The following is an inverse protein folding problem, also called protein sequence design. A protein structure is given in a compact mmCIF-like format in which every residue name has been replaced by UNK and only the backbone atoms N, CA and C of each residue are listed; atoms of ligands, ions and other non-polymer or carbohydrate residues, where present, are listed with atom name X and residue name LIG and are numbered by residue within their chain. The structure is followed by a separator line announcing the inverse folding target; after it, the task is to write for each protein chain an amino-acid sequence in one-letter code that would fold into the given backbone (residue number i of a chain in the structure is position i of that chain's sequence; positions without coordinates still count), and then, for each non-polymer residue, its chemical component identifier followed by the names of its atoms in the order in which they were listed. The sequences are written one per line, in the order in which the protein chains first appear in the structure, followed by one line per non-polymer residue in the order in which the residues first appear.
data_IF_831832347184
#
_entry.id   IF_831832347184
#
_cell.length_a   1.000
_cell.length_b   1.000
_cell.length_c   1.000
_cell.angle_alpha   90.00
_cell.angle_beta   90.00
_cell.angle_gamma   90.00
#
_symmetry.space_group_name_H-M   'P 1'
#
loop_
_entity.id
_entity.type
_entity.pdbx_description
1 polymer ?
#
# COMPACT_ATOMS: atom_id res chain seq x y z
N UNK A 1 19.96 -14.31 8.05
CA UNK A 1 18.86 -14.77 7.47
C UNK A 1 17.96 -14.42 6.46
N UNK A 2 18.28 -15.40 5.51
CA UNK A 2 17.22 -14.89 4.47
C UNK A 2 16.01 -15.22 4.58
N UNK A 3 15.59 -13.90 3.66
CA UNK A 3 14.01 -13.50 3.62
C UNK A 3 13.36 -14.13 2.21
N UNK A 4 11.82 -14.38 2.19
CA UNK A 4 12.04 -14.66 0.07
C UNK A 4 10.06 -13.62 0.38
N UNK A 5 9.72 -13.42 -0.63
CA UNK A 5 8.54 -12.60 -0.74
C UNK A 5 7.83 -13.18 -1.54
N UNK A 6 6.52 -13.95 -1.18
CA UNK A 6 5.62 -14.26 -1.74
C UNK A 6 4.11 -13.96 -2.21
N UNK A 7 3.92 -13.71 -3.55
CA UNK A 7 2.82 -12.94 -3.96
C UNK A 7 2.46 -13.96 -5.13
N UNK A 8 0.84 -13.57 -5.29
CA UNK A 8 0.49 -14.67 -6.29
C UNK A 8 -1.25 -13.51 -6.36
N UNK A 9 -1.23 -12.87 -7.73
CA UNK A 9 -2.07 -12.44 -8.31
C UNK A 9 -3.64 -12.08 -7.92
N UNK A 10 -3.69 -13.77 -7.96
CA UNK A 10 -5.24 -14.21 -7.98
C UNK A 10 -5.36 -14.20 -6.30
N UNK A 11 -4.55 -14.32 -5.45
CA UNK A 11 -4.95 -14.47 -4.11
C UNK A 11 -4.38 -12.90 -3.15
N UNK A 12 -5.45 -12.72 -2.37
CA UNK A 12 -5.58 -11.90 -2.24
C UNK A 12 -4.61 -11.28 -0.85
N UNK A 13 -3.10 -11.64 -0.48
CA UNK A 13 -2.58 -11.79 0.50
C UNK A 13 -1.06 -12.04 -0.30
N UNK A 14 -0.38 -10.94 0.05
CA UNK A 14 1.37 -11.73 -0.38
C UNK A 14 1.73 -11.65 1.70
N UNK A 15 3.30 -12.23 1.63
CA UNK A 15 3.44 -12.16 2.55
C UNK A 15 5.60 -12.85 2.50
N UNK A 16 5.86 -12.44 3.57
CA UNK A 16 7.66 -12.62 4.01
C UNK A 16 7.56 -13.88 4.97
N UNK A 17 8.38 -15.12 4.03
CA UNK A 17 8.82 -16.28 4.68
C UNK A 17 10.44 -15.79 5.14
N UNK A 18 10.38 -16.95 5.83
CA UNK A 18 11.96 -17.32 6.08
C UNK A 18 12.14 -18.34 5.12
N UNK A 19 12.80 -17.90 4.41
CA UNK A 19 13.81 -19.04 3.55
C UNK A 19 14.46 -20.80 4.20
N UNK A 20 14.80 -20.59 5.64
CA UNK A 20 14.80 -21.77 6.00
C UNK A 20 13.69 -22.30 6.39
N UNK A 21 13.53 -24.16 6.25
CA UNK A 21 12.22 -24.31 7.02
C UNK A 21 12.47 -24.77 8.50
N UNK A 22 11.07 -24.78 9.19
CA UNK A 22 11.36 -25.05 10.49
C UNK A 22 10.43 -26.13 10.70
N UNK A 23 10.81 -27.27 11.52
CA UNK A 23 9.77 -28.87 11.50
C UNK A 23 8.22 -28.19 12.66
N UNK A 24 7.20 -28.13 11.45
CA UNK A 24 6.07 -28.26 12.23
C UNK A 24 5.24 -29.87 12.45
N UNK A 25 5.20 -30.21 13.48
CA UNK A 25 4.53 -31.67 13.49
C UNK A 25 5.27 -32.89 12.85
N UNK A 26 6.69 -32.28 12.92
CA UNK A 26 7.92 -33.24 11.70
C UNK A 26 7.74 -33.02 10.58
N UNK A 27 7.04 -32.40 9.96
CA UNK A 27 7.12 -31.96 8.69
C UNK A 27 7.99 -30.34 8.49
N UNK A 28 8.78 -30.28 7.38
CA UNK A 28 9.26 -29.23 7.55
C UNK A 28 8.46 -28.10 6.74
N UNK A 29 8.16 -27.13 6.83
CA UNK A 29 7.72 -25.56 6.52
C UNK A 29 8.08 -24.42 6.95
N UNK A 30 7.94 -23.64 5.69
CA UNK A 30 8.51 -22.08 5.74
C UNK A 30 7.77 -21.55 6.64
N UNK A 31 8.33 -20.81 7.84
CA UNK A 31 7.55 -19.60 8.64
C UNK A 31 7.34 -18.18 8.05
N UNK A 32 6.07 -18.11 8.10
CA UNK A 32 5.63 -16.53 7.75
C UNK A 32 5.95 -15.33 8.88
N UNK A 33 6.42 -14.15 8.56
CA UNK A 33 7.23 -13.88 9.68
C UNK A 33 6.45 -11.97 9.39
N UNK A 34 5.84 -12.08 8.22
CA UNK A 34 4.64 -10.63 7.82
C UNK A 34 3.93 -11.44 7.08
N UNK A 35 2.42 -10.63 6.86
CA UNK A 35 1.87 -10.91 6.20
C UNK A 35 1.11 -10.09 6.06
N UNK A 36 0.63 -9.23 4.41
CA UNK A 36 -0.32 -8.03 4.07
C UNK A 36 -1.79 -8.95 3.41
N UNK A 37 -2.56 -8.71 4.16
CA UNK A 37 -4.09 -8.70 3.62
C UNK A 37 -4.36 -7.66 2.42
N UNK A 38 -5.18 -8.36 1.38
CA UNK A 38 -5.17 -7.14 0.12
C UNK A 38 -6.67 -7.24 -0.05
N UNK A 39 -7.48 -6.98 -1.24
CA UNK A 39 -8.73 -6.78 -1.71
C UNK A 39 -8.02 -6.63 -2.92
N UNK A 40 -8.94 -7.07 -4.29
CA UNK A 40 -8.11 -6.65 -5.32
C UNK A 40 -9.51 -5.46 -5.37
N UNK A 41 -9.13 -4.69 -6.15
CA UNK A 41 -9.93 -3.21 -7.04
C UNK A 41 -9.95 -3.10 -8.33
N UNK A 42 -11.33 -3.69 -8.81
CA UNK A 42 -11.33 -3.48 -10.39
C UNK A 42 -11.87 -2.63 -10.48
N UNK A 43 -12.33 -1.51 -10.32
CA UNK A 43 -12.91 -0.19 -10.43
C UNK A 43 -12.86 0.80 -9.16
N UNK A 44 -12.50 1.87 -9.37
CA UNK A 44 -12.76 3.05 -8.92
C UNK A 44 -13.96 3.59 -9.21
N UNK A 45 -14.83 3.87 -8.57
CA UNK A 45 -16.36 4.19 -8.76
C UNK A 45 -16.62 4.91 -10.11
N UNK A 46 -17.93 4.77 -10.86
CA UNK A 46 -18.39 5.41 -11.65
C UNK A 46 -18.25 6.76 -12.60
N UNK A 47 -17.56 7.32 -11.60
CA UNK A 47 -17.03 8.34 -11.91
C UNK A 47 -15.93 8.58 -12.20
N UNK A 48 -14.65 7.80 -12.38
CA UNK A 48 -13.14 7.95 -12.11
C UNK A 48 -12.72 7.57 -13.61
N UNK A 49 -13.01 7.78 -14.45
CA UNK A 49 -13.28 7.66 -15.60
C UNK A 49 -11.09 7.82 -16.09
N UNK A 50 -10.48 9.12 -15.18
CA UNK A 50 -9.29 9.59 -15.80
C UNK A 50 -8.34 8.98 -15.19
N UNK A 51 -8.48 8.10 -14.21
CA UNK A 51 -7.40 7.22 -13.39
C UNK A 51 -7.55 5.87 -13.71
N UNK A 52 -8.80 5.54 -14.23
CA UNK A 52 -9.15 4.24 -14.76
C UNK A 52 -8.02 4.02 -15.66
N UNK A 53 -7.96 5.11 -16.88
CA UNK A 53 -6.94 5.05 -18.17
C UNK A 53 -5.67 5.08 -17.57
N UNK A 54 -5.03 5.90 -16.60
CA UNK A 54 -3.88 5.73 -16.08
C UNK A 54 -3.16 4.45 -15.65
N UNK A 55 -4.20 3.89 -14.86
CA UNK A 55 -3.67 2.39 -14.62
C UNK A 55 -4.30 0.76 -14.91
N UNK A 56 -4.22 1.28 -16.37
CA UNK A 56 -4.81 0.20 -17.64
C UNK A 56 -3.96 -1.48 -17.28
N UNK A 57 -3.00 -1.04 -16.84
CA UNK A 57 -1.98 -2.08 -17.54
C UNK A 57 -1.33 -2.23 -16.09
N UNK A 58 -2.10 -2.10 -14.84
CA UNK A 58 -1.70 -2.52 -13.25
C UNK A 58 -2.74 -2.98 -12.77
N UNK A 59 -2.00 -3.93 -11.61
CA UNK A 59 -3.05 -4.84 -10.69
C UNK A 59 -3.06 -3.98 -9.58
N UNK A 60 -4.33 -3.09 -9.56
CA UNK A 60 -4.80 -2.27 -8.49
C UNK A 60 -4.94 -3.43 -6.92
N UNK A 61 -4.81 -3.15 -5.85
CA UNK A 61 -5.19 -3.64 -4.77
C UNK A 61 -5.19 -2.80 -3.66
N UNK A 62 -6.19 -3.13 -2.91
CA UNK A 62 -6.64 -2.39 -1.71
C UNK A 62 -5.80 -3.10 -0.32
N UNK A 63 -5.03 -2.25 0.95
CA UNK A 63 -4.62 -2.96 1.96
C UNK A 63 -5.70 -3.15 2.99
N UNK A 64 -5.93 -3.80 3.63
CA UNK A 64 -6.49 -4.21 4.65
C UNK A 64 -5.76 -4.24 6.10
N UNK A 65 -5.52 -5.22 6.01
CA UNK A 65 -4.34 -5.19 7.08
C UNK A 65 -2.63 -6.09 6.67
N UNK A 66 -2.13 -5.60 7.97
CA UNK A 66 -0.59 -5.83 7.91
C UNK A 66 -0.29 -6.76 9.48
N UNK A 67 0.19 -7.64 9.55
CA UNK A 67 0.81 -8.53 10.70
C UNK A 67 2.42 -8.86 10.52
N UNK A 68 2.80 -8.56 11.51
CA UNK A 68 4.34 -8.59 11.72
C UNK A 68 4.46 -9.50 13.16
N UNK A 69 5.09 -10.35 12.62
CA UNK A 69 5.79 -11.27 13.64
C UNK A 69 6.15 -10.40 15.32
N UNK A 70 5.84 -10.30 15.95
CA UNK A 70 6.45 -9.44 17.83
C UNK A 70 8.28 -9.41 17.65
N UNK A 71 8.78 -10.44 17.32
CA UNK A 71 10.30 -10.60 16.87
C UNK A 71 10.70 -9.78 15.52
N UNK A 72 10.15 -9.61 15.07
CA UNK A 72 10.24 -9.13 13.98
C UNK A 72 10.10 -7.44 13.14
N UNK A 73 8.96 -7.07 14.47
CA UNK A 73 8.32 -5.64 14.26
C UNK A 73 9.69 -4.81 14.21
N UNK A 74 9.55 -3.41 13.36
CA UNK A 74 10.05 -2.55 14.00
C UNK A 74 11.66 -2.62 12.91
N UNK A 75 11.64 -3.88 12.53
CA UNK A 75 13.02 -4.11 11.18
C UNK A 75 12.39 -3.56 9.48
N UNK A 76 11.52 -2.78 9.52
CA UNK A 76 11.31 -2.25 8.24
C UNK A 76 10.31 -3.58 7.31
N UNK A 77 10.28 -4.36 7.84
CA UNK A 77 9.37 -5.51 6.92
C UNK A 77 8.13 -5.19 5.69
N UNK A 78 7.20 -4.43 6.98
CA UNK A 78 5.97 -3.76 6.29
C UNK A 78 6.20 -2.72 5.25
N UNK A 79 7.30 -2.34 5.21
CA UNK A 79 7.75 -0.98 3.71
C UNK A 79 8.08 -2.18 2.86
N UNK A 80 9.10 -2.96 3.31
CA UNK A 80 9.63 -4.02 2.02
C UNK A 80 8.37 -4.58 1.77
N UNK A 81 7.87 -4.95 2.18
CA UNK A 81 6.51 -5.78 1.53
C UNK A 81 6.10 -4.67 0.38
N UNK A 82 5.29 -3.94 0.43
CA UNK A 82 5.09 -2.49 -0.11
C UNK A 82 5.87 -2.70 -1.19
N UNK A 83 7.19 -2.26 -0.65
CA UNK A 83 8.09 -1.85 -2.38
C UNK A 83 8.32 -2.99 -2.95
N UNK A 84 8.39 -4.69 -2.84
CA UNK A 84 8.57 -5.51 -4.00
C UNK A 84 7.45 -5.39 -4.35
N UNK A 85 5.72 -5.62 -3.58
CA UNK A 85 4.65 -5.36 -4.36
C UNK A 85 4.55 -4.50 -5.75
N UNK A 86 5.17 -3.16 -5.41
CA UNK A 86 4.76 -2.07 -6.33
C UNK A 86 6.21 -1.82 -7.22
N UNK A 87 7.10 -2.15 -7.07
CA UNK A 87 8.45 -2.16 -7.79
C UNK A 87 8.38 -3.24 -8.79
N UNK A 88 8.73 -4.26 -8.23
CA UNK A 88 8.30 -6.19 -8.75
C UNK A 88 7.56 -6.80 -9.36
N UNK A 89 6.29 -6.44 -8.47
CA UNK A 89 5.26 -7.26 -8.68
C UNK A 89 4.24 -6.40 -9.81
N UNK A 90 4.85 -4.98 -9.88
CA UNK A 90 4.29 -3.74 -10.60
C UNK A 90 2.80 -3.86 -10.29
N UNK A 91 2.40 -3.73 -8.93
CA UNK A 91 0.90 -3.50 -7.98
C UNK A 91 1.07 -2.37 -7.84
N UNK A 92 0.06 -1.39 -7.98
CA UNK A 92 -0.42 -0.26 -7.01
C UNK A 92 -1.29 -0.69 -5.37
N UNK A 93 -0.73 -0.22 -4.94
CA UNK A 93 -1.54 -0.25 -3.46
C UNK A 93 -1.97 0.63 -3.26
N UNK A 94 -3.38 0.09 -2.64
CA UNK A 94 -4.19 1.88 -1.80
C UNK A 94 -4.29 1.75 -0.66
N UNK A 95 -4.32 2.39 0.66
CA UNK A 95 -4.97 2.87 2.02
C UNK A 95 -6.28 1.80 2.33
N UNK A 96 -6.87 1.03 3.08
CA UNK A 96 -7.96 1.18 3.59
C UNK A 96 -8.40 2.97 4.02
N UNK A 97 -9.54 2.81 4.34
CA UNK A 97 -10.26 4.15 5.14
C UNK A 97 -10.31 3.81 6.82
N UNK A 98 -9.96 3.17 7.11
CA UNK A 98 -10.08 2.14 8.73
C UNK A 98 -8.92 2.34 9.33
N UNK A 99 -7.61 2.91 8.97
CA UNK A 99 -6.60 2.99 9.19
C UNK A 99 -5.86 2.64 11.24
N UNK A 100 -6.43 1.94 11.37
CA UNK A 100 -5.17 2.38 12.85
C UNK A 100 -4.04 3.44 12.60
N UNK A 101 -3.94 3.88 14.14
CA UNK A 101 -3.04 5.04 13.93
C UNK A 101 -1.22 4.26 13.37
N UNK A 102 -0.76 2.82 13.72
CA UNK A 102 -0.45 2.40 13.19
C UNK A 102 0.17 2.21 11.64
N UNK A 103 -1.03 2.20 11.52
CA UNK A 103 -1.24 1.85 9.17
C UNK A 103 -1.30 3.69 8.88
N UNK A 104 -1.74 4.57 9.19
CA UNK A 104 -1.40 5.90 8.63
C UNK A 104 0.44 6.25 9.60
N UNK A 105 0.80 6.27 10.33
CA UNK A 105 2.00 6.58 10.81
C UNK A 105 3.02 5.52 9.55
N UNK A 106 2.47 3.91 9.31
CA UNK A 106 3.47 2.87 8.23
C UNK A 106 3.46 4.13 7.04
N UNK A 107 2.37 4.84 6.68
CA UNK A 107 2.03 5.60 5.04
C UNK A 107 3.00 6.89 4.96
N UNK A 108 2.87 7.06 6.02
CA UNK A 108 3.34 9.05 6.42
C UNK A 108 5.02 8.59 6.14
N UNK A 109 5.34 7.44 7.11
CA UNK A 109 6.66 6.84 6.98
C UNK A 109 7.37 6.21 5.38
N UNK A 110 6.51 5.74 4.88
CA UNK A 110 7.15 5.18 3.61
C UNK A 110 7.00 6.59 2.58
N UNK A 111 6.17 7.66 3.17
CA UNK A 111 5.78 8.94 2.27
C UNK A 111 7.51 9.65 2.11
N UNK A 112 7.34 9.64 3.22
CA UNK A 112 9.28 10.06 4.08
C UNK A 112 10.52 9.13 3.90
N UNK A 113 10.41 8.04 3.43
CA UNK A 113 11.36 7.50 4.02
C UNK A 113 12.25 7.24 2.33
N UNK A 114 10.72 6.11 1.55
CA UNK A 114 10.87 5.32 0.31
C UNK A 114 11.19 6.21 -0.17
N UNK A 115 12.66 5.99 -0.96
CA UNK A 115 13.45 6.22 -2.04
C UNK A 115 12.69 5.48 -3.43
N UNK A 116 11.90 4.53 -3.14
CA UNK A 116 11.63 3.67 -3.89
C UNK A 116 9.81 3.77 -4.71
N UNK A 117 8.99 4.56 -3.39
CA UNK A 117 7.89 4.47 -3.70
C UNK A 117 7.22 6.07 -3.55
N UNK A 118 6.72 6.38 -4.70
CA UNK A 118 6.11 8.27 -4.50
C UNK A 118 4.56 7.67 -3.75
N UNK A 119 3.81 8.08 -3.18
CA UNK A 119 2.70 7.63 -2.20
C UNK A 119 1.98 9.30 -2.30
N UNK A 120 0.46 9.08 -2.92
CA UNK A 120 -0.34 10.53 -3.55
C UNK A 120 -1.67 10.30 -2.73
N UNK A 121 -2.64 11.13 -2.23
CA UNK A 121 -3.27 11.18 -1.95
C UNK A 121 -4.51 11.32 -2.94
N UNK A 122 -5.71 10.50 -3.38
CA UNK A 122 -6.68 10.02 -3.80
C UNK A 122 -7.60 10.62 -3.47
N UNK A 123 -8.74 11.29 -3.54
CA UNK A 123 -9.99 11.08 -3.34
C UNK A 123 -10.79 10.09 -4.86
N UNK A 124 -11.23 8.81 -3.84
CA UNK A 124 -11.56 7.73 -4.96
C UNK A 124 -13.03 7.78 -5.42
N UNK A 125 -13.80 8.91 -4.91
CA UNK A 125 -14.93 9.28 -4.86
C UNK A 125 -15.21 10.13 -6.09
N UNK A 126 -14.40 10.68 -6.03
CA UNK A 126 -14.45 11.82 -7.07
C UNK A 126 -13.49 11.39 -8.31
N UNK A 127 -12.42 10.39 -8.26
CA UNK A 127 -10.98 10.24 -8.91
C UNK A 127 -10.27 11.39 -9.14
N UNK A 128 -9.81 12.10 -8.39
CA UNK A 128 -8.99 13.25 -8.28
C UNK A 128 -7.70 13.10 -7.45
N UNK A 129 -6.51 13.53 -7.41
CA UNK A 129 -5.43 13.49 -6.90
C UNK A 129 -5.59 15.08 -6.06
N UNK A 130 -4.78 14.97 -4.51
CA UNK A 130 -4.31 16.24 -4.04
C UNK A 130 -3.14 17.30 -4.53
N UNK A 131 -3.55 17.96 -5.34
CA UNK A 131 -4.27 19.37 -4.39
C UNK A 131 -5.46 19.39 -5.09
N UNK A 132 -6.14 18.71 -5.87
CA UNK A 132 -6.92 18.80 -7.09
C UNK A 132 -7.55 19.91 -8.22
N UNK A 133 -6.08 20.13 -8.27
CA UNK A 133 -5.91 21.05 -9.68
C UNK A 133 -5.44 20.72 -10.47
N UNK A 134 -5.55 19.37 -10.97
CA UNK A 134 -5.13 18.59 -11.65
C UNK A 134 -3.73 18.03 -11.92
N UNK A 135 -2.65 19.10 -11.27
CA UNK A 135 -1.62 18.31 -11.02
C UNK A 135 -1.68 16.93 -10.10
N UNK A 136 -1.05 16.47 -9.90
CA UNK A 136 -0.31 15.40 -9.09
C UNK A 136 1.01 15.12 -8.48
N UNK A 137 0.99 15.41 -6.99
CA UNK A 137 2.01 15.88 -6.49
C UNK A 137 2.24 15.21 -5.11
N UNK A 138 3.23 14.74 -5.19
CA UNK A 138 3.70 12.97 -4.14
C UNK A 138 3.70 13.98 -2.40
N UNK A 139 2.67 13.21 -1.83
CA UNK A 139 2.38 13.10 -0.53
C UNK A 139 4.15 12.80 0.08
N UNK A 140 4.54 13.77 0.57
CA UNK A 140 5.73 14.15 1.26
C UNK A 140 6.23 13.49 2.66
N UNK A 141 4.66 13.11 3.68
CA UNK A 141 4.11 12.59 4.42
C UNK A 141 4.51 13.63 5.45
N UNK A 142 4.42 14.58 5.23
CA UNK A 142 4.10 16.27 6.31
C UNK A 142 3.34 17.56 5.66
N UNK A 143 3.05 18.32 6.30
CA UNK A 143 2.27 19.63 6.25
C UNK A 143 1.12 19.22 5.30
N UNK A 144 0.66 18.12 5.44
CA UNK A 144 -1.14 18.14 5.11
C UNK A 144 -1.47 17.62 6.56
N UNK A 145 -2.69 18.09 7.06
CA UNK A 145 -3.17 17.54 8.78
C UNK A 145 -3.96 16.34 7.95
N UNK A 146 -3.50 15.46 9.45
CA UNK A 146 -4.13 13.91 9.03
C UNK A 146 -5.88 14.38 8.73
N UNK A 147 -6.61 15.04 9.67
CA UNK A 147 -7.82 15.19 9.25
C UNK A 147 -8.71 15.54 7.83
N UNK A 148 -7.61 16.10 7.00
CA UNK A 148 -7.54 16.47 5.41
C UNK A 148 -7.33 14.72 5.06
N UNK A 149 -6.57 14.27 5.49
CA UNK A 149 -6.58 12.65 5.07
C UNK A 149 -7.44 11.71 4.88
N UNK A 150 -7.72 11.73 6.51
CA UNK A 150 -8.19 10.26 7.08
C UNK A 150 -9.56 10.76 7.56
N UNK A 151 -11.02 9.94 7.28
CA UNK A 151 -11.89 10.72 8.41
C UNK A 151 -11.16 9.54 10.26
N UNK A 152 -11.85 11.05 11.00
CA UNK A 152 -11.66 10.45 12.39
C UNK A 152 -13.64 10.23 12.99
N UNK A 153 -13.48 9.04 12.95
CA UNK A 153 -14.76 8.73 13.52
C UNK A 153 -15.43 9.45 14.81
N UNK A 154 -16.47 9.92 14.91
CA UNK A 154 -17.65 9.54 13.73
C UNK A 154 -17.68 10.47 12.32
N UNK A 155 -16.91 11.34 11.77
CA UNK A 155 -16.89 11.71 10.92
C UNK A 155 -16.55 10.73 9.48
N UNK A 156 -17.38 10.87 8.88
CA UNK A 156 -17.43 9.84 7.55
C UNK A 156 -17.11 10.64 6.20
N UNK A 157 -16.98 11.90 6.47
CA UNK A 157 -16.95 13.01 5.12
C UNK A 157 -15.87 12.58 4.26
N UNK A 158 -14.53 11.36 4.95
CA UNK A 158 -13.50 10.89 4.13
C UNK A 158 -13.25 10.08 4.04
N UNK A 159 -14.02 9.34 3.38
CA UNK A 159 -13.88 7.63 3.25
C UNK A 159 -13.31 7.37 2.15
N UNK A 160 -13.70 8.51 0.97
CA UNK A 160 -13.13 8.61 -0.44
C UNK A 160 -11.45 8.57 -0.31
N UNK A 161 -11.19 9.19 0.78
CA UNK A 161 -10.19 9.58 0.92
C UNK A 161 -8.64 8.30 0.58
N UNK A 162 -8.11 8.25 0.37
CA UNK A 162 -7.04 7.10 0.31
C UNK A 162 -5.71 7.41 -0.35
N UNK A 163 -4.84 6.68 0.42
CA UNK A 163 -3.55 6.85 0.32
C UNK A 163 -3.23 5.93 -0.95
N UNK A 164 -2.12 6.25 -2.15
CA UNK A 164 -2.02 5.24 -3.63
C UNK A 164 -0.62 5.23 -3.48
N UNK A 165 0.52 3.68 -3.29
CA UNK A 165 1.73 3.64 -3.35
C UNK A 165 1.91 3.46 -5.00
N UNK A 166 2.73 4.15 -5.87
CA UNK A 166 3.23 4.20 -6.74
C UNK A 166 4.84 3.70 -7.29
N UNK A 167 5.18 3.13 -7.99
CA UNK A 167 6.84 3.25 -8.34
C UNK A 167 7.42 4.17 -8.45
N UNK A 168 7.95 5.53 -7.85
CA UNK A 168 9.00 6.19 -8.34
C UNK A 168 9.58 6.20 -9.65
N UNK A 169 10.09 5.36 -10.25
CA UNK A 169 10.99 5.53 -10.85
C UNK A 169 9.49 5.67 -12.42
N UNK A 170 8.69 4.96 -12.63
CA UNK A 170 7.79 4.81 -13.19
C UNK A 170 6.75 6.23 -13.54
N UNK A 171 7.10 7.05 -12.26
CA UNK A 171 6.30 7.98 -12.56
C UNK A 171 7.48 8.85 -13.20
N UNK A 172 8.51 8.87 -12.81
CA UNK A 172 9.78 9.73 -13.69
C UNK A 172 9.79 9.76 -15.31
N UNK A 173 8.41 9.39 -15.48
CA UNK A 173 8.69 9.08 -17.25
C UNK A 173 8.02 9.42 -17.46
N UNK A 174 6.84 10.30 -16.79
CA UNK A 174 5.51 10.75 -17.11
C UNK A 174 5.65 11.75 -17.07
N UNK A 175 6.87 12.56 -16.35
CA UNK A 175 6.90 13.97 -15.93
C UNK A 175 7.96 14.42 -16.39
#
# INVERSE_FOLDING_TARGET
MKYGVIFDKNVPKAAIIRMNTESFNGIPRHRIIAALDLVAKQELGENVISVQRFWQDSALFQVEGMVVEQGARGKGLATLLYEELVVKCGVILMSDNKQYEAGKALWQKIAQESDKLAVFILDSDVGQFYPYCGDRVPYNGKGIPEEKIWSLHPDTTKWGVVLVAENREKISQYC
#
